data_IF_101251364344
#
_entry.id   IF_101251364344
#
_cell.length_a   1.000
_cell.length_b   1.000
_cell.length_c   1.000
_cell.angle_alpha   90.00
_cell.angle_beta   90.00
_cell.angle_gamma   90.00
#
_symmetry.space_group_name_H-M   'P 1'
#
loop_
_entity.id
_entity.type
_entity.pdbx_description
1 polymer ?
#
# COMPACT_ATOMS: atom_id res chain seq x y z
N UNK A 1 1.51 -10.01 -15.97
CA UNK A 1 1.17 -9.41 -15.37
C UNK A 1 0.56 -8.01 -15.41
N UNK A 2 -0.53 -7.51 -15.09
CA UNK A 2 -1.15 -6.02 -15.57
C UNK A 2 -0.27 -5.17 -14.72
N UNK A 3 0.33 -4.20 -15.65
CA UNK A 3 1.77 -3.17 -15.42
C UNK A 3 0.73 -2.33 -14.12
N UNK A 4 1.70 -2.48 -13.20
CA UNK A 4 1.70 -1.51 -11.88
C UNK A 4 2.67 -0.57 -12.25
N UNK A 5 1.86 0.65 -11.71
CA UNK A 5 2.71 2.38 -12.08
C UNK A 5 2.84 2.83 -10.64
N UNK A 6 3.69 3.50 -9.87
CA UNK A 6 3.95 4.70 -9.32
C UNK A 6 4.01 6.14 -9.81
N UNK A 7 3.00 6.65 -9.96
CA UNK A 7 2.61 7.83 -10.57
C UNK A 7 3.34 9.31 -10.09
N UNK A 8 4.23 9.69 -10.89
CA UNK A 8 5.40 10.44 -10.94
C UNK A 8 5.21 11.96 -9.66
N UNK A 9 3.52 12.04 -10.53
CA UNK A 9 2.39 13.18 -10.26
C UNK A 9 2.72 12.62 -8.34
N UNK A 10 2.90 11.62 -8.20
CA UNK A 10 2.92 11.80 -6.31
C UNK A 10 3.82 12.74 -5.70
N UNK A 11 4.94 13.21 -6.40
CA UNK A 11 5.85 14.18 -5.57
C UNK A 11 5.40 15.06 -5.82
N UNK A 12 4.84 15.54 -6.85
CA UNK A 12 4.27 17.17 -6.80
C UNK A 12 3.24 17.36 -6.67
N UNK A 13 2.04 16.58 -6.70
CA UNK A 13 1.02 16.93 -6.96
C UNK A 13 -0.29 16.47 -5.70
N UNK A 14 0.16 15.85 -4.76
CA UNK A 14 -0.24 14.74 -3.98
C UNK A 14 -0.01 15.53 -2.76
N UNK A 15 -0.79 16.17 -2.21
CA UNK A 15 -0.60 17.01 -0.51
C UNK A 15 0.22 16.45 0.58
N UNK A 16 -1.03 15.15 0.56
CA UNK A 16 -0.91 14.25 1.83
C UNK A 16 0.62 13.58 1.63
N UNK A 17 0.65 13.41 0.59
CA UNK A 17 2.26 12.35 0.60
C UNK A 17 3.73 13.48 0.84
N UNK A 18 3.04 14.82 0.33
CA UNK A 18 4.13 15.77 0.29
C UNK A 18 4.08 16.07 2.01
N UNK A 19 3.24 16.31 2.88
CA UNK A 19 3.28 16.33 4.48
C UNK A 19 3.78 14.79 5.39
N UNK A 20 4.47 13.78 4.62
CA UNK A 20 4.67 13.10 4.97
C UNK A 20 5.80 12.93 5.75
N UNK A 21 6.25 12.54 6.57
CA UNK A 21 7.64 12.38 7.09
C UNK A 21 8.58 11.33 5.88
N UNK A 22 10.56 11.10 5.67
CA UNK A 22 10.78 10.88 5.88
C UNK A 22 10.71 8.72 5.14
N UNK A 23 10.01 8.83 6.85
CA UNK A 23 10.10 7.04 6.60
C UNK A 23 8.31 6.57 6.68
N UNK A 24 7.90 7.79 6.83
CA UNK A 24 6.30 7.47 5.89
C UNK A 24 6.18 7.22 4.44
N UNK A 25 6.85 8.38 4.06
CA UNK A 25 7.14 8.04 2.31
C UNK A 25 7.21 6.77 1.48
N UNK A 26 8.99 6.35 2.61
CA UNK A 26 9.17 5.43 2.38
C UNK A 26 8.07 4.01 2.18
N UNK A 27 7.55 4.26 3.55
CA UNK A 27 6.87 2.79 4.29
C UNK A 27 6.13 2.72 3.00
N UNK A 28 5.09 4.27 2.66
CA UNK A 28 4.08 4.27 1.01
C UNK A 28 4.47 3.33 0.25
N UNK A 29 5.88 4.34 -0.15
CA UNK A 29 6.14 3.42 -1.53
C UNK A 29 6.56 2.36 -1.41
N UNK A 30 7.12 1.82 -0.22
CA UNK A 30 7.42 0.04 -0.44
C UNK A 30 6.07 -1.01 -0.52
N UNK A 31 4.57 -0.39 0.25
CA UNK A 31 3.82 -0.92 0.22
C UNK A 31 3.23 -0.76 -1.45
N UNK A 32 3.33 0.81 -2.19
CA UNK A 32 2.87 0.74 -3.31
C UNK A 32 3.63 -0.15 -4.11
N UNK A 33 5.00 -0.77 -3.75
CA UNK A 33 6.10 -1.09 -4.87
C UNK A 33 5.96 -2.43 -4.86
N UNK A 34 5.46 -2.95 -3.94
CA UNK A 34 5.90 -4.62 -3.51
C UNK A 34 4.90 -5.66 -4.09
N UNK A 35 5.69 -7.17 -4.24
CA UNK A 35 4.23 -7.96 -4.72
C UNK A 35 3.13 -8.36 -4.27
N UNK A 36 3.27 -8.08 -2.62
CA UNK A 36 2.49 -8.31 -1.84
C UNK A 36 0.64 -8.22 -1.78
N UNK A 37 1.11 -7.06 -2.85
CA UNK A 37 -0.60 -6.36 -2.84
C UNK A 37 -1.26 -6.81 -3.82
N UNK A 38 -2.47 -7.43 -3.90
CA UNK A 38 -3.59 -7.61 -4.43
C UNK A 38 -3.87 -6.88 -5.75
N UNK A 39 -4.45 -6.93 -6.82
CA UNK A 39 -5.11 -5.87 -7.41
C UNK A 39 -6.03 -4.73 -7.25
N UNK A 40 -6.53 -5.33 -5.80
CA UNK A 40 -7.66 -4.30 -4.83
C UNK A 40 -6.86 -3.67 -3.77
N UNK A 41 -5.35 -3.46 -3.56
CA UNK A 41 -4.79 -2.46 -2.86
C UNK A 41 -4.84 -3.05 -1.37
N UNK A 42 -5.00 -4.82 -1.10
CA UNK A 42 -4.72 -5.36 0.07
C UNK A 42 -4.07 -6.36 0.20
N UNK A 43 -3.04 -6.26 1.21
CA UNK A 43 -1.47 -7.10 1.66
C UNK A 43 -2.31 -7.43 2.59
N UNK A 44 -2.48 -9.44 2.31
CA UNK A 44 -1.57 -10.04 3.27
C UNK A 44 -0.03 -10.30 3.81
N UNK A 45 0.06 -9.19 4.26
CA UNK A 45 1.36 -9.33 4.88
C UNK A 45 1.46 -8.79 6.35
N UNK A 46 2.26 -9.83 7.12
CA UNK A 46 2.57 -9.75 8.71
C UNK A 46 3.90 -8.22 8.68
N UNK A 47 3.47 -7.92 9.86
CA UNK A 47 4.50 -6.56 10.73
C UNK A 47 6.47 -7.48 10.46
N UNK A 48 6.33 -8.88 10.73
CA UNK A 48 7.62 -9.29 10.68
C UNK A 48 8.20 -9.20 9.00
N UNK A 49 7.60 -9.01 7.99
CA UNK A 49 7.67 -9.23 6.38
C UNK A 49 8.20 -8.24 6.39
N UNK A 50 7.08 -7.14 7.11
CA UNK A 50 7.21 -5.75 6.47
C UNK A 50 8.64 -5.10 7.10
N UNK A 51 8.96 -5.32 8.31
CA UNK A 51 10.06 -5.11 8.96
C UNK A 51 11.91 -6.09 8.49
N UNK A 52 11.20 -6.54 7.98
CA UNK A 52 12.31 -7.45 7.02
C UNK A 52 12.76 -6.75 5.77
N UNK A 53 11.63 -6.72 5.36
CA UNK A 53 11.75 -6.08 3.55
C UNK A 53 12.14 -4.58 3.58
N UNK A 54 11.32 -4.18 4.04
CA UNK A 54 11.48 -2.47 4.63
C UNK A 54 12.35 -1.77 5.62
N UNK A 55 13.36 -3.05 6.29
CA UNK A 55 14.62 -2.41 7.25
C UNK A 55 13.86 -1.50 7.82
N UNK A 56 12.81 -1.24 8.37
CA UNK A 56 12.00 -0.50 9.60
C UNK A 56 12.29 -1.35 10.60
N UNK A 57 12.56 -1.23 11.82
CA UNK A 57 12.00 -1.62 13.29
C UNK A 57 10.52 -2.07 13.85
N UNK A 58 10.60 -3.37 14.03
CA UNK A 58 9.33 -4.11 14.39
C UNK A 58 8.28 -3.55 15.30
N UNK A 59 9.20 -2.80 16.44
CA UNK A 59 8.34 -1.99 17.74
C UNK A 59 8.11 -1.22 17.05
N UNK A 60 8.30 -0.07 16.11
CA UNK A 60 7.67 1.29 15.21
C UNK A 60 7.22 0.79 14.68
N UNK A 61 6.76 0.23 13.82
CA UNK A 61 6.01 -0.37 12.70
C UNK A 61 4.68 0.40 13.15
N UNK A 62 3.82 -0.50 14.00
CA UNK A 62 2.34 -0.23 14.07
C UNK A 62 1.81 1.19 14.36
N UNK A 63 3.25 2.01 15.12
CA UNK A 63 2.87 3.66 14.81
C UNK A 63 3.04 3.95 13.66
N UNK A 64 4.10 3.73 12.93
CA UNK A 64 4.11 4.44 11.70
C UNK A 64 2.96 3.79 10.47
N UNK A 65 2.83 2.56 10.94
CA UNK A 65 1.02 2.33 9.76
C UNK A 65 -0.27 3.10 9.84
N UNK A 66 -0.25 3.00 11.65
CA UNK A 66 -1.11 3.76 11.61
C UNK A 66 -1.26 5.26 11.56
N UNK A 67 -0.18 5.84 11.21
CA UNK A 67 -0.16 7.78 10.68
C UNK A 67 -0.22 7.44 9.30
N UNK A 68 -0.15 6.30 8.48
CA UNK A 68 -0.56 6.59 7.52
C UNK A 68 -1.92 6.55 7.08
N UNK A 69 -3.05 6.56 8.31
CA UNK A 69 -3.94 6.56 8.18
C UNK A 69 -4.49 8.20 7.48
N UNK A 70 -5.75 8.68 6.64
CA UNK A 70 -6.43 7.21 6.05
C UNK A 70 -6.33 6.72 4.62
N UNK A 71 -5.11 7.01 4.12
CA UNK A 71 -4.84 6.23 3.00
C UNK A 71 -4.67 4.90 2.69
N UNK A 72 -3.64 4.51 3.97
CA UNK A 72 -3.68 3.21 4.53
C UNK A 72 -3.94 2.86 5.90
N UNK A 73 -5.02 1.81 5.76
CA UNK A 73 -5.22 1.19 7.13
C UNK A 73 -4.78 -0.51 7.51
N UNK A 74 -4.27 0.05 8.54
CA UNK A 74 -3.91 -1.57 9.10
C UNK A 74 -4.82 -2.09 9.97
N UNK A 75 -5.17 -3.72 9.62
CA UNK A 75 -5.94 -4.60 10.20
C UNK A 75 -4.89 -5.72 11.23
N UNK A 76 -4.60 -4.98 12.52
CA UNK A 76 -3.79 -5.82 13.06
C UNK A 76 -4.24 -7.75 13.37
N UNK A 77 -5.36 -7.88 13.52
CA UNK A 77 -6.08 -9.41 13.48
C UNK A 77 -5.83 -10.23 12.78
N UNK A 78 -5.76 -9.44 11.52
CA UNK A 78 -5.73 -9.84 10.05
C UNK A 78 -4.38 -10.28 9.57
N UNK A 79 -3.27 -9.75 9.83
CA UNK A 79 -2.21 -9.58 9.11
C UNK A 79 -2.50 -8.85 7.99
N UNK A 80 -3.28 -7.60 8.07
CA UNK A 80 -3.67 -6.91 6.46
C UNK A 80 -3.64 -5.61 6.45
N UNK A 81 -2.97 -5.13 5.41
CA UNK A 81 -2.89 -3.82 5.02
C UNK A 81 -3.69 -3.29 4.21
N UNK A 82 -4.27 -1.85 4.22
CA UNK A 82 -5.37 -2.15 2.98
C UNK A 82 -4.53 -0.56 2.41
N UNK A 83 -3.69 -0.43 1.55
CA UNK A 83 -3.98 0.89 0.52
C UNK A 83 -5.54 1.16 -0.23
N UNK A 84 -5.40 2.41 0.21
CA UNK A 84 -7.08 2.99 -0.12
C UNK A 84 -6.63 3.63 -1.62
N UNK A 85 -7.50 3.60 -2.39
CA UNK A 85 -7.84 4.23 -3.66
C UNK A 85 -6.79 3.37 -4.73
N UNK A 86 -5.83 2.34 -4.70
CA UNK A 86 -4.97 1.89 -5.32
C UNK A 86 -5.82 1.57 -6.57
N UNK A 87 -6.91 0.89 -6.56
CA UNK A 87 -7.76 0.52 -7.48
C UNK A 87 -7.88 1.70 -8.41
N UNK A 88 -8.24 2.77 -8.38
CA UNK A 88 -8.67 4.22 -8.58
C UNK A 88 -7.37 4.53 -9.49
N UNK A 89 -5.81 4.44 -9.08
CA UNK A 89 -5.09 5.02 -9.69
C UNK A 89 -4.25 3.54 -10.50
N UNK A 90 -4.71 2.35 -10.60
CA UNK A 90 -4.17 1.16 -11.09
C UNK A 90 -5.44 1.20 -11.78
N UNK A 91 -6.51 1.26 -12.27
CA UNK A 91 -7.37 0.83 -13.30
C UNK A 91 -7.21 2.04 -14.62
N UNK A 92 -6.04 0.97 -15.34
CA UNK A 92 -5.70 1.43 -16.47
C UNK A 92 -6.44 0.37 -17.83
N UNK A 93 -7.20 -0.64 -17.42
CA UNK A 93 -7.95 -1.39 -18.52
C UNK A 93 -9.07 -2.30 -17.68
N UNK A 94 -10.17 -2.26 -18.02
CA UNK A 94 -11.13 -3.54 -17.70
C UNK A 94 -10.40 -4.88 -17.34
N UNK A 95 -9.78 -5.29 -17.90
CA UNK A 95 -8.95 -6.44 -17.19
C UNK A 95 -8.59 -6.45 -15.64
N UNK A 96 -7.53 -5.08 -15.81
CA UNK A 96 -7.29 -4.89 -13.83
C UNK A 96 -8.83 -4.60 -13.42
N UNK A 97 -9.81 -4.25 -13.35
CA UNK A 97 -11.04 -4.04 -12.93
C UNK A 97 -11.77 -5.51 -12.25
N UNK A 98 -11.62 -6.41 -13.24
CA UNK A 98 -12.11 -7.90 -13.16
C UNK A 98 -11.38 -8.60 -11.99
N UNK A 99 -9.87 -8.41 -12.05
CA UNK A 99 -8.75 -8.83 -11.69
C UNK A 99 -9.37 -8.73 -10.30
N UNK A 100 -9.23 -7.10 -9.72
CA UNK A 100 -9.39 -6.60 -8.69
C UNK A 100 -10.66 -7.03 -7.62
N UNK A 101 -11.89 -7.48 -8.92
CA UNK A 101 -13.23 -8.06 -8.52
C UNK A 101 -12.90 -9.31 -7.89
N UNK A 102 -12.02 -10.30 -8.80
CA UNK A 102 -12.07 -11.72 -8.16
C UNK A 102 -11.07 -11.52 -7.45
N UNK A 103 -9.89 -10.90 -6.98
CA UNK A 103 -9.30 -10.60 -5.60
C UNK A 103 -9.58 -10.80 -4.36
N UNK A 104 -11.03 -9.97 -4.68
CA UNK A 104 -11.77 -9.86 -3.26
C UNK A 104 -12.87 -11.07 -3.22
N UNK A 105 -13.15 -12.17 -3.99
CA UNK A 105 -14.01 -13.01 -4.17
C UNK A 105 -13.57 -14.58 -3.94
N UNK A 106 -12.06 -14.63 -3.77
CA UNK A 106 -11.15 -16.11 -3.52
C UNK A 106 -11.08 -15.79 -2.39
#
# INVERSE_FOLDING_TARGET
MPERGFASETWDSDEWFQELSRDQRYLFIYLWTNNHCTPAGLYHITLTTISFEAKVSKEELPELLNSLSPKVIWYPNDSLVWVKNFIKRQSKSSKFLAAAAKSLTS
#
